data_IF_149942555198
#
_entry.id   IF_149942555198
#
_cell.length_a   1.000
_cell.length_b   1.000
_cell.length_c   1.000
_cell.angle_alpha   90.00
_cell.angle_beta   90.00
_cell.angle_gamma   90.00
#
_symmetry.space_group_name_H-M   'P 1'
#
loop_
_entity.id
_entity.type
_entity.pdbx_description
1 polymer ?
#
# COMPACT_ATOMS: atom_id res chain seq x y z
N UNK A 1 -9.63 -14.88 -24.96
CA UNK A 1 -7.58 -15.41 -24.22
C UNK A 1 -7.20 -14.07 -23.98
N UNK A 2 -6.69 -13.60 -22.89
CA UNK A 2 -6.48 -12.49 -22.46
C UNK A 2 -4.53 -12.92 -22.51
N UNK A 3 -4.60 -11.13 -22.90
CA UNK A 3 -3.24 -10.91 -23.49
C UNK A 3 -2.23 -10.97 -22.12
N UNK A 4 -1.17 -11.63 -22.25
CA UNK A 4 -0.51 -11.45 -20.43
C UNK A 4 0.09 -10.30 -20.08
N UNK A 5 0.43 -9.02 -21.46
CA UNK A 5 0.93 -7.88 -21.20
C UNK A 5 -0.45 -6.48 -21.16
N UNK A 6 -1.14 -7.24 -20.73
CA UNK A 6 -2.53 -6.00 -21.37
C UNK A 6 -2.18 -4.88 -22.06
N UNK A 7 -1.92 -4.90 -23.21
CA UNK A 7 -1.75 -4.11 -24.25
C UNK A 7 -2.97 -3.64 -24.61
N UNK A 8 -3.52 -2.04 -24.49
CA UNK A 8 -4.81 -1.61 -25.08
C UNK A 8 -4.47 -1.81 -26.23
N UNK A 9 -5.26 -2.24 -27.27
CA UNK A 9 -5.56 -2.09 -28.51
C UNK A 9 -5.94 -0.84 -28.97
N UNK A 10 -4.51 -0.05 -30.22
CA UNK A 10 -4.80 1.43 -30.90
C UNK A 10 -5.80 1.83 -30.71
N UNK A 11 -7.23 1.26 -31.45
CA UNK A 11 -8.29 2.01 -31.68
C UNK A 11 -8.52 2.26 -30.35
N UNK A 12 -8.59 2.26 -28.90
CA UNK A 12 -8.51 2.46 -28.04
C UNK A 12 -7.81 4.04 -27.56
N UNK A 13 -6.97 3.82 -27.65
CA UNK A 13 -6.13 5.05 -27.35
C UNK A 13 -6.52 6.45 -27.74
N UNK A 14 -7.07 6.36 -29.05
CA UNK A 14 -7.37 7.75 -29.91
C UNK A 14 -8.70 8.23 -29.03
N UNK A 15 -9.46 6.97 -28.50
CA UNK A 15 -10.73 7.52 -28.24
C UNK A 15 -10.43 8.29 -26.40
N UNK A 16 -9.43 7.51 -25.95
CA UNK A 16 -9.08 7.70 -24.41
C UNK A 16 -8.53 9.12 -24.29
N UNK A 17 -7.78 9.51 -25.81
CA UNK A 17 -6.91 11.02 -25.62
C UNK A 17 -8.40 11.80 -26.01
N UNK A 18 -9.02 11.67 -26.97
CA UNK A 18 -10.24 12.19 -27.10
C UNK A 18 -10.94 12.91 -26.37
N UNK A 19 -11.30 12.03 -25.08
CA UNK A 19 -11.88 12.41 -23.75
C UNK A 19 -11.13 12.82 -22.87
N UNK A 20 -9.91 12.52 -23.08
CA UNK A 20 -8.46 13.09 -22.26
C UNK A 20 -8.69 14.82 -22.16
N UNK A 21 -8.71 15.01 -24.39
CA UNK A 21 -9.11 16.52 -24.12
C UNK A 21 -10.49 17.39 -23.78
N UNK A 22 -11.40 16.47 -23.77
CA UNK A 22 -12.74 17.08 -23.23
C UNK A 22 -12.62 17.52 -22.00
N UNK A 23 -11.78 16.49 -20.50
CA UNK A 23 -11.85 16.67 -19.48
C UNK A 23 -10.54 17.73 -19.46
N UNK A 24 -9.59 18.31 -19.82
CA UNK A 24 -9.02 19.34 -20.14
C UNK A 24 -9.70 20.80 -20.26
N UNK A 25 -10.17 20.44 -21.28
CA UNK A 25 -11.26 21.77 -21.64
C UNK A 25 -12.37 21.76 -20.41
N UNK A 26 -13.17 20.85 -19.64
CA UNK A 26 -14.20 21.51 -18.79
C UNK A 26 -12.96 21.71 -17.04
N UNK A 27 -12.14 21.39 -16.98
CA UNK A 27 -11.08 21.61 -16.13
C UNK A 27 -10.15 23.08 -16.19
N UNK A 28 -10.33 23.90 -17.09
CA UNK A 28 -9.43 24.65 -17.84
C UNK A 28 -8.30 24.70 -18.11
N UNK A 29 -7.82 23.33 -17.56
CA UNK A 29 -5.95 22.95 -17.82
C UNK A 29 -5.81 21.99 -19.14
N UNK A 30 -4.58 21.94 -19.55
CA UNK A 30 -3.85 21.31 -20.67
C UNK A 30 -4.05 20.04 -20.28
N UNK A 31 -4.29 19.50 -21.65
CA UNK A 31 -4.32 17.47 -21.32
C UNK A 31 -3.52 17.35 -20.90
N UNK A 32 -1.93 17.57 -21.48
CA UNK A 32 -0.54 17.11 -20.84
C UNK A 32 -0.30 17.53 -19.10
N UNK A 33 -1.04 18.20 -18.51
CA UNK A 33 -0.55 18.59 -17.08
C UNK A 33 -2.02 17.29 -16.99
N UNK A 34 -2.97 17.18 -16.90
CA UNK A 34 -3.37 15.92 -16.38
C UNK A 34 -3.02 14.26 -16.55
N UNK A 35 -2.07 14.21 -18.21
CA UNK A 35 -1.48 13.17 -18.22
C UNK A 35 -0.18 13.03 -17.37
N UNK A 36 0.49 14.21 -16.75
CA UNK A 36 1.55 14.55 -16.06
C UNK A 36 0.95 14.12 -14.54
N UNK A 37 0.17 14.71 -14.43
CA UNK A 37 -0.38 14.46 -12.48
C UNK A 37 -0.64 12.88 -12.58
N UNK A 38 -1.28 12.26 -13.74
CA UNK A 38 -1.52 10.99 -13.33
C UNK A 38 -0.21 9.95 -13.56
N UNK A 39 0.27 10.34 -14.51
CA UNK A 39 1.80 9.70 -14.16
C UNK A 39 2.84 9.87 -12.69
N UNK A 40 2.39 10.99 -12.13
CA UNK A 40 3.22 11.42 -11.35
C UNK A 40 2.24 10.50 -10.02
N UNK A 41 1.08 10.64 -10.55
CA UNK A 41 -0.14 9.86 -8.86
C UNK A 41 0.72 8.33 -8.99
N UNK A 42 0.85 7.86 -10.01
CA UNK A 42 1.51 6.20 -10.58
C UNK A 42 2.79 5.79 -9.42
N UNK A 43 3.84 6.81 -9.71
CA UNK A 43 5.21 6.94 -8.94
C UNK A 43 3.91 6.93 -7.16
N UNK A 44 3.13 7.50 -6.89
CA UNK A 44 2.78 7.82 -5.29
C UNK A 44 2.63 6.77 -4.81
N UNK A 45 1.36 6.35 -5.92
CA UNK A 45 1.26 4.70 -5.63
C UNK A 45 2.18 3.52 -5.11
N UNK A 46 2.73 3.91 -5.68
CA UNK A 46 4.83 3.02 -5.90
C UNK A 46 5.05 2.91 -4.55
N UNK A 47 5.62 4.49 -4.10
CA UNK A 47 6.25 4.61 -2.89
C UNK A 47 5.13 4.46 -1.62
N UNK A 48 3.87 4.75 -1.81
CA UNK A 48 3.57 4.14 -0.52
C UNK A 48 3.02 2.77 -0.29
N UNK A 49 3.14 1.69 -1.64
CA UNK A 49 3.25 0.56 -1.74
C UNK A 49 4.36 0.15 -1.13
N UNK A 50 5.58 0.73 -1.50
CA UNK A 50 6.69 0.45 -0.79
C UNK A 50 7.27 0.93 0.99
N UNK A 51 6.03 1.95 1.02
CA UNK A 51 6.58 2.19 2.51
C UNK A 51 5.44 1.39 3.39
N UNK A 52 4.40 0.90 2.93
CA UNK A 52 3.50 -0.11 3.57
C UNK A 52 4.63 -1.11 3.24
N UNK A 53 5.08 -1.60 2.66
CA UNK A 53 5.93 -3.15 2.62
C UNK A 53 7.15 -3.09 3.56
N UNK A 54 7.67 -1.44 3.54
CA UNK A 54 9.15 -1.03 4.46
C UNK A 54 8.72 -1.50 6.28
N UNK A 55 7.05 -0.82 6.24
CA UNK A 55 6.59 -0.73 7.74
C UNK A 55 6.14 -2.55 8.07
N UNK A 56 5.88 -2.97 7.21
CA UNK A 56 5.43 -4.64 7.61
C UNK A 56 6.70 -5.61 7.82
N UNK A 57 8.05 -4.80 6.88
CA UNK A 57 9.29 -5.79 7.39
C UNK A 57 9.66 -5.54 8.75
N UNK A 58 9.29 -4.31 9.41
CA UNK A 58 10.24 -3.47 10.60
C UNK A 58 9.15 -3.52 11.78
N UNK A 59 8.13 -4.74 11.44
CA UNK A 59 6.87 -4.84 12.61
C UNK A 59 7.66 -6.20 13.36
N UNK A 60 8.61 -7.00 12.77
CA UNK A 60 9.33 -7.96 13.76
C UNK A 60 10.47 -7.37 14.75
N UNK A 61 11.41 -6.46 14.09
CA UNK A 61 12.49 -6.34 15.23
C UNK A 61 11.91 -5.33 15.92
N UNK A 62 10.57 -4.49 15.61
CA UNK A 62 10.03 -3.80 16.46
C UNK A 62 9.89 -4.14 17.31
N UNK A 63 9.03 -5.81 17.13
CA UNK A 63 8.25 -6.07 18.57
C UNK A 63 8.96 -6.88 19.55
N UNK A 64 10.53 -7.55 18.70
CA UNK A 64 11.57 -7.44 19.61
C UNK A 64 11.89 -7.06 20.48
N UNK A 65 11.79 -5.42 19.95
CA UNK A 65 12.40 -4.66 20.77
C UNK A 65 11.75 -3.81 21.86
N UNK A 66 10.49 -3.92 21.49
CA UNK A 66 9.24 -3.61 22.45
C UNK A 66 9.15 -5.13 23.75
N UNK A 67 8.73 -6.22 23.47
CA UNK A 67 9.32 -7.47 24.24
C UNK A 67 10.83 -7.73 25.23
N UNK A 68 11.83 -6.68 24.84
CA UNK A 68 13.30 -6.76 25.06
C UNK A 68 13.27 -5.60 26.35
N UNK A 69 13.00 -4.24 26.12
CA UNK A 69 12.59 -3.03 26.67
C UNK A 69 11.49 -3.62 27.77
N UNK A 70 10.43 -4.14 27.65
CA UNK A 70 9.46 -4.33 28.75
C UNK A 70 9.67 -5.85 29.73
N UNK A 71 10.40 -6.75 29.15
CA UNK A 71 11.08 -7.45 29.99
C UNK A 71 12.21 -7.20 30.82
N UNK A 72 12.99 -6.32 30.26
CA UNK A 72 14.23 -5.61 31.44
C UNK A 72 13.42 -4.98 32.44
N UNK A 73 12.02 -4.09 32.04
CA UNK A 73 11.42 -3.18 33.15
C UNK A 73 10.49 -4.11 34.14
N UNK A 74 10.19 -5.40 33.44
CA UNK A 74 8.86 -6.11 34.48
C UNK A 74 9.91 -7.01 35.54
N UNK A 75 11.23 -7.01 35.21
CA UNK A 75 12.50 -7.56 36.48
C UNK A 75 12.83 -6.82 37.50
N UNK A 76 12.50 -5.37 36.97
CA UNK A 76 12.53 -4.29 37.84
C UNK A 76 11.33 -3.96 38.76
N UNK A 77 9.98 -4.06 38.23
CA UNK A 77 8.90 -4.02 38.91
C UNK A 77 8.29 -5.12 39.77
N UNK A 78 8.83 -6.07 39.77
CA UNK A 78 8.69 -7.55 40.42
C UNK A 78 8.17 -7.40 41.66
N UNK A 79 8.83 -6.61 42.40
CA UNK A 79 9.01 -6.53 44.27
C UNK A 79 8.04 -5.99 45.15
N UNK A 80 6.51 -5.87 43.82
CA UNK A 80 5.34 -5.10 44.83
C UNK A 80 3.74 -6.17 44.13
N UNK A 81 3.65 -6.76 44.77
CA UNK A 81 1.97 -7.52 44.17
C UNK A 81 1.00 -6.50 43.72
N UNK A 82 0.49 -7.35 42.71
CA UNK A 82 -0.88 -6.97 42.01
C UNK A 82 -0.81 -7.17 40.32
N UNK A 83 0.23 -8.34 40.07
CA UNK A 83 0.02 -8.48 38.30
C UNK A 83 0.57 -10.08 38.58
N UNK A 84 -0.99 -10.83 38.66
CA UNK A 84 -0.68 -12.57 38.15
C UNK A 84 -0.37 -12.97 36.84
N UNK A 85 -0.09 -11.91 36.02
CA UNK A 85 0.40 -11.99 34.68
C UNK A 85 2.06 -12.15 34.81
N UNK A 86 2.03 -13.71 34.25
CA UNK A 86 3.04 -14.58 33.86
C UNK A 86 3.69 -13.80 32.79
N UNK A 87 5.19 -13.91 33.00
CA UNK A 87 6.26 -13.07 31.55
C UNK A 87 5.65 -13.91 30.46
N UNK A 88 4.85 -15.26 30.52
CA UNK A 88 4.83 -16.33 29.66
C UNK A 88 3.57 -15.75 29.04
N UNK A 89 2.50 -15.23 29.64
CA UNK A 89 1.11 -14.96 29.15
C UNK A 89 1.54 -13.20 28.46
N UNK A 90 2.02 -12.48 29.16
CA UNK A 90 1.93 -11.61 28.47
C UNK A 90 3.26 -11.61 26.69
N UNK A 91 3.79 -12.62 26.70
CA UNK A 91 4.46 -13.20 25.81
C UNK A 91 2.69 -13.20 24.51
N UNK A 92 2.11 -14.05 25.11
CA UNK A 92 1.04 -14.80 24.35
C UNK A 92 0.63 -14.03 23.86
N UNK A 93 0.19 -12.65 24.94
CA UNK A 93 -0.50 -11.69 24.19
C UNK A 93 -0.11 -10.45 23.41
N UNK A 94 1.06 -10.26 23.56
CA UNK A 94 2.16 -9.16 22.38
C UNK A 94 2.26 -10.30 21.23
N UNK A 95 2.43 -11.53 21.43
CA UNK A 95 2.40 -12.31 19.95
C UNK A 95 1.42 -12.13 19.07
N UNK A 96 0.35 -12.57 19.89
CA UNK A 96 -1.46 -12.97 19.65
C UNK A 96 -1.53 -11.34 18.74
N UNK A 97 -1.41 -10.11 19.15
CA UNK A 97 -1.64 -8.64 18.99
C UNK A 97 -0.97 -8.87 17.74
N UNK A 98 0.40 -8.93 17.47
CA UNK A 98 1.49 -8.78 16.69
C UNK A 98 0.74 -9.52 15.65
N UNK A 99 0.44 -10.53 15.79
CA UNK A 99 0.20 -11.29 14.67
C UNK A 99 -1.56 -11.30 14.09
N UNK A 100 -2.27 -10.78 14.69
CA UNK A 100 -3.95 -10.21 14.10
C UNK A 100 -2.93 -9.15 13.06
N UNK A 101 -2.55 -7.60 14.01
CA UNK A 101 -2.02 -7.25 13.61
C UNK A 101 -1.46 -7.18 11.50
N UNK A 102 -0.27 -8.36 11.97
CA UNK A 102 0.21 -8.54 10.57
C UNK A 102 -1.03 -9.58 10.00
N UNK A 103 -1.91 -10.13 9.86
CA UNK A 103 -2.86 -10.75 9.08
C UNK A 103 -3.75 -9.41 8.85
N UNK A 104 -4.21 -8.27 9.32
CA UNK A 104 -4.76 -7.65 9.21
C UNK A 104 -4.00 -6.91 7.88
N UNK A 105 -2.91 -6.32 8.17
CA UNK A 105 -2.63 -5.06 7.51
C UNK A 105 -1.77 -5.65 6.46
N UNK A 106 -1.32 -7.42 7.05
CA UNK A 106 -0.47 -8.00 5.73
C UNK A 106 -1.77 -8.33 4.36
N UNK A 107 -2.90 -8.81 4.71
CA UNK A 107 -3.66 -9.41 3.93
C UNK A 107 -4.56 -7.73 3.35
N UNK A 108 -5.05 -6.52 3.66
CA UNK A 108 -5.32 -5.49 2.96
C UNK A 108 -3.84 -5.37 2.39
N UNK A 109 -2.65 -5.00 2.83
CA UNK A 109 -1.56 -4.54 2.04
C UNK A 109 -0.74 -5.21 0.69
N UNK A 110 -1.12 -6.70 0.75
CA UNK A 110 -0.53 -7.35 -0.50
C UNK A 110 -1.60 -7.25 -1.41
N UNK A 111 -2.74 -7.05 -0.81
CA UNK A 111 -3.54 -6.87 -2.84
C UNK A 111 -2.93 -5.45 -3.18
N UNK A 112 -3.40 -4.32 -2.41
CA UNK A 112 -3.05 -3.09 -2.62
C UNK A 112 -1.55 -2.92 -3.48
N UNK A 113 -0.40 -3.59 -2.78
CA UNK A 113 0.77 -3.22 -2.94
C UNK A 113 0.92 -4.06 -4.52
N UNK A 114 0.10 -5.35 -4.89
CA UNK A 114 0.49 -5.64 -6.44
C UNK A 114 0.26 -5.25 -7.49
N UNK A 115 -0.94 -3.90 -7.58
CA UNK A 115 -1.68 -3.45 -8.45
C UNK A 115 -0.13 -1.72 -8.52
N UNK A 116 -0.26 -1.67 -6.87
CA UNK A 116 0.77 -0.27 -6.85
C UNK A 116 2.23 -0.48 -7.70
N UNK A 117 2.42 -1.77 -7.11
CA UNK A 117 3.90 -2.02 -7.89
C UNK A 117 4.09 -2.23 -9.35
N UNK A 118 2.91 -2.51 -10.18
CA UNK A 118 2.84 -2.37 -11.51
C UNK A 118 2.87 -1.28 -12.37
N UNK A 119 1.78 -0.14 -10.90
CA UNK A 119 1.77 1.18 -11.53
C UNK A 119 3.47 1.83 -11.06
N UNK A 120 4.42 1.67 -10.52
CA UNK A 120 5.49 1.63 -10.59
C UNK A 120 6.53 1.40 -11.53
N UNK A 121 6.36 0.28 -12.42
CA UNK A 121 6.95 -0.29 -13.42
C UNK A 121 6.32 0.30 -14.59
N UNK A 122 5.28 0.35 -14.75
CA UNK A 122 4.94 0.84 -15.96
C UNK A 122 3.83 2.17 -16.06
N UNK A 123 4.00 3.26 -15.05
CA UNK A 123 3.27 4.52 -15.16
C UNK A 123 2.67 4.95 -16.22
N UNK A 124 2.87 5.03 -17.60
CA UNK A 124 2.14 4.97 -18.61
C UNK A 124 0.81 4.26 -18.59
N UNK A 125 1.15 2.87 -18.67
CA UNK A 125 0.24 1.97 -18.94
C UNK A 125 -0.77 1.96 -17.77
N UNK A 126 -0.62 2.06 -16.44
CA UNK A 126 -1.57 2.64 -15.68
C UNK A 126 -2.11 4.19 -15.94
N UNK A 127 -1.74 4.60 -16.26
CA UNK A 127 -2.45 6.00 -16.55
C UNK A 127 -3.11 6.17 -17.71
N UNK A 128 -3.33 4.91 -18.68
CA UNK A 128 -4.09 4.36 -19.12
C UNK A 128 -4.87 4.04 -19.07
N UNK A 129 -4.83 2.63 -18.19
CA UNK A 129 -6.01 1.98 -17.64
C UNK A 129 -6.67 2.72 -16.49
N UNK A 130 -6.15 3.71 -15.93
CA UNK A 130 -7.22 4.59 -14.60
C UNK A 130 -7.86 5.37 -15.48
N UNK A 131 -7.34 5.71 -16.58
CA UNK A 131 -8.38 6.70 -17.47
C UNK A 131 -9.49 5.86 -18.14
N UNK A 132 -9.32 4.65 -18.76
CA UNK A 132 -10.70 3.78 -19.10
C UNK A 132 -11.64 3.44 -17.93
N UNK A 133 -10.71 3.02 -16.74
CA UNK A 133 -11.63 2.96 -15.73
C UNK A 133 -12.93 3.95 -15.35
N UNK A 134 -12.14 5.31 -15.12
CA UNK A 134 -12.66 6.77 -14.62
C UNK A 134 -13.67 6.67 -15.70
N UNK A 135 -13.89 6.76 -16.91
CA UNK A 135 -14.38 6.89 -18.41
C UNK A 135 -15.55 5.64 -18.28
N UNK A 136 -15.71 4.29 -18.21
CA UNK A 136 -16.46 3.56 -18.18
C UNK A 136 -17.22 3.67 -17.09
N UNK A 137 -17.24 4.57 -15.77
CA UNK A 137 -17.92 4.97 -15.02
C UNK A 137 -18.83 6.36 -14.84
#
# INVERSE_FOLDING_TARGET
>A
MQDPLGVVPAPLQDEVLLRLDAMAAKLGVAASHIWEVLVARAYLEWIDAVAILVMLLALYPLQKMIYSIWAANFDKESGGGYNDWTKQDCRTVVLSVTAILVVFFGILGVLETVEAFKAGMAPEYWALNKLQYILRR
#
